data_IF_891223843418
#
_entry.id   IF_891223843418
#
_cell.length_a   1.000
_cell.length_b   1.000
_cell.length_c   1.000
_cell.angle_alpha   90.00
_cell.angle_beta   90.00
_cell.angle_gamma   90.00
#
_symmetry.space_group_name_H-M   'P 1'
#
loop_
_entity.id
_entity.type
_entity.pdbx_description
1 polymer ?
#
# COMPACT_ATOMS: atom_id res chain seq x y z
N UNK A 1 25.34 -1.59 17.64
CA UNK A 1 24.18 -0.72 17.88
C UNK A 1 23.05 -0.90 16.72
N UNK A 2 22.40 -2.09 16.19
CA UNK A 2 21.13 -2.03 14.98
C UNK A 2 20.60 -0.38 14.55
N UNK A 3 20.79 0.25 13.81
CA UNK A 3 20.16 0.96 13.29
C UNK A 3 18.74 1.07 12.84
N UNK A 4 17.72 1.48 13.62
CA UNK A 4 16.35 1.50 12.81
C UNK A 4 15.97 2.45 12.32
N UNK A 5 14.92 2.46 11.01
CA UNK A 5 14.28 3.02 10.90
C UNK A 5 13.07 3.54 11.52
N UNK A 6 12.76 4.96 11.06
CA UNK A 6 11.49 5.28 12.43
C UNK A 6 10.57 5.63 10.43
N UNK A 7 9.50 5.44 10.69
CA UNK A 7 8.53 6.24 9.92
C UNK A 7 6.99 6.93 11.02
N UNK A 8 6.86 7.75 10.77
CA UNK A 8 5.56 8.23 11.47
C UNK A 8 5.02 8.86 10.43
N UNK A 9 3.69 7.90 10.56
CA UNK A 9 2.50 8.63 9.76
C UNK A 9 1.28 9.47 10.47
N UNK A 10 0.94 10.13 10.01
CA UNK A 10 -0.45 10.56 10.37
C UNK A 10 -1.67 9.71 10.29
N UNK A 11 -2.43 9.93 11.34
CA UNK A 11 -3.75 9.18 10.89
C UNK A 11 -4.67 10.14 9.76
N UNK A 12 -4.91 8.82 9.02
CA UNK A 12 -5.57 9.84 7.76
C UNK A 12 -6.76 9.06 7.38
N UNK A 13 -8.11 9.78 7.68
CA UNK A 13 -9.31 9.58 7.44
C UNK A 13 -9.57 8.79 5.77
N UNK A 14 -9.21 9.40 5.02
CA UNK A 14 -9.03 8.71 3.38
C UNK A 14 -7.84 7.88 3.10
N UNK A 15 -8.75 6.38 2.57
CA UNK A 15 -7.73 5.52 1.92
C UNK A 15 -6.45 5.79 1.37
N UNK A 16 -7.09 6.53 0.29
CA UNK A 16 -6.01 7.41 -0.73
C UNK A 16 -4.46 8.29 -0.26
N UNK A 17 -5.04 8.93 0.98
CA UNK A 17 -4.25 9.75 1.92
C UNK A 17 -3.36 8.64 2.36
N UNK A 18 -4.12 8.06 3.01
CA UNK A 18 -3.31 7.39 3.89
C UNK A 18 -2.16 5.95 2.64
N UNK A 19 -2.58 6.06 1.86
CA UNK A 19 -1.76 5.00 1.22
C UNK A 19 -0.42 5.93 0.60
N UNK A 20 -1.00 7.43 0.63
CA UNK A 20 0.13 8.11 0.20
C UNK A 20 1.30 8.55 0.95
N UNK A 21 0.96 8.54 2.43
CA UNK A 21 1.68 8.77 3.42
C UNK A 21 2.94 7.59 3.80
N UNK A 22 2.52 6.18 3.42
CA UNK A 22 3.68 5.38 3.29
C UNK A 22 4.34 5.35 1.98
N UNK A 23 4.15 6.44 1.20
CA UNK A 23 5.27 6.55 0.36
C UNK A 23 6.01 7.93 -0.12
N UNK A 24 6.17 8.38 0.89
CA UNK A 24 6.78 9.83 1.00
C UNK A 24 7.97 10.28 -0.25
N UNK A 25 8.66 8.89 -0.76
CA UNK A 25 9.88 9.81 -1.16
C UNK A 25 9.72 9.26 -2.86
N UNK A 26 8.53 8.46 -3.03
CA UNK A 26 8.41 8.13 -4.46
C UNK A 26 7.08 8.45 -5.53
N UNK A 27 7.85 8.63 -6.63
CA UNK A 27 6.67 9.59 -7.52
C UNK A 27 5.74 8.15 -8.25
N UNK A 28 4.51 8.24 -7.09
CA UNK A 28 3.27 7.10 -7.84
C UNK A 28 2.23 7.79 -8.51
N UNK A 29 2.17 7.15 -9.24
CA UNK A 29 2.02 7.23 -10.96
C UNK A 29 0.36 7.28 -10.99
N UNK A 30 -0.07 6.55 -10.42
CA UNK A 30 -1.72 5.87 -10.38
C UNK A 30 -1.83 5.10 -9.29
N UNK A 31 -3.01 5.02 -8.72
CA UNK A 31 -3.24 3.76 -7.78
C UNK A 31 -4.44 3.07 -8.00
N UNK A 32 -5.15 1.68 -8.19
CA UNK A 32 -6.14 1.22 -9.04
C UNK A 32 -6.24 0.03 -7.60
N UNK A 33 -7.80 0.23 -7.70
CA UNK A 33 -8.73 -1.08 -7.10
C UNK A 33 -8.66 -1.99 -8.13
N UNK A 34 -7.84 -3.12 -7.70
CA UNK A 34 -8.42 -4.30 -8.33
C UNK A 34 -9.40 -5.59 -6.90
N UNK A 35 -9.93 -5.56 -7.95
CA UNK A 35 -11.38 -6.47 -6.69
C UNK A 35 -11.19 -7.97 -7.00
N UNK A 36 -11.10 -8.68 -6.32
CA UNK A 36 -11.06 -10.65 -6.75
C UNK A 36 -11.95 -11.51 -5.86
N UNK A 37 -12.61 -12.05 -6.23
CA UNK A 37 -13.85 -13.17 -5.15
C UNK A 37 -12.97 -13.52 -4.04
N UNK A 38 -11.29 -13.38 -3.93
CA UNK A 38 -10.53 -13.99 -3.04
C UNK A 38 -9.64 -12.53 -1.69
N UNK A 39 -9.51 -11.60 -2.45
CA UNK A 39 -8.72 -10.26 -1.93
C UNK A 39 -9.05 -8.99 -2.86
N UNK A 40 -8.84 -8.32 -1.80
CA UNK A 40 -9.06 -6.69 -2.89
C UNK A 40 -7.28 -6.79 -2.77
N UNK A 41 -6.94 -5.92 -3.96
CA UNK A 41 -5.46 -5.71 -4.12
C UNK A 41 -5.52 -4.04 -4.44
N UNK A 42 -5.23 -3.06 -3.95
CA UNK A 42 -4.26 -1.95 -4.18
C UNK A 42 -3.55 -1.70 -5.12
N UNK A 43 -3.27 -1.79 -5.82
CA UNK A 43 -2.06 -1.80 -6.94
C UNK A 43 -1.81 -0.49 -7.06
N UNK A 44 -0.37 -0.13 -6.46
CA UNK A 44 0.32 1.51 -6.83
C UNK A 44 1.50 0.69 -7.64
N UNK A 45 1.20 2.04 -8.95
CA UNK A 45 1.22 1.84 -9.87
C UNK A 45 2.65 3.00 -10.06
N UNK A 46 3.59 2.49 -10.83
CA UNK A 46 5.00 3.55 -10.67
C UNK A 46 5.34 3.49 -12.05
N UNK A 47 6.02 4.59 -12.67
CA UNK A 47 6.68 4.84 -13.99
C UNK A 47 8.01 4.12 -13.84
N UNK A 48 9.07 5.00 -13.01
CA UNK A 48 10.21 4.31 -12.68
C UNK A 48 10.66 3.30 -12.04
N UNK A 49 11.54 2.40 -12.60
CA UNK A 49 11.73 1.26 -11.48
C UNK A 49 12.36 1.74 -10.49
N UNK A 50 13.01 3.12 -9.92
CA UNK A 50 13.89 3.86 -9.12
C UNK A 50 12.79 4.13 -8.00
N UNK A 51 11.70 4.23 -8.10
CA UNK A 51 10.43 4.21 -7.33
C UNK A 51 9.57 3.31 -7.09
N UNK A 52 9.81 2.49 -7.71
CA UNK A 52 9.06 1.28 -7.32
C UNK A 52 9.99 0.55 -6.11
N UNK A 53 11.38 0.20 -6.63
CA UNK A 53 12.22 -0.40 -5.73
C UNK A 53 12.39 0.18 -4.70
N UNK A 54 12.07 1.16 -4.48
CA UNK A 54 12.14 2.25 -2.70
C UNK A 54 10.84 1.81 -2.60
N UNK A 55 9.55 2.28 -3.16
CA UNK A 55 8.29 1.45 -2.30
C UNK A 55 7.91 -0.16 -2.24
N UNK A 56 9.08 -0.84 -2.76
CA UNK A 56 8.95 -2.40 -2.45
C UNK A 56 9.53 -2.72 -1.16
N UNK A 57 11.01 -2.01 -1.24
CA UNK A 57 12.00 -2.07 0.29
C UNK A 57 12.85 -3.15 -0.43
N UNK A 58 14.47 -3.68 0.22
CA UNK A 58 14.78 -4.47 -0.38
C UNK A 58 14.31 -6.03 0.25
N UNK A 59 14.43 -6.92 -0.29
CA UNK A 59 13.68 -8.38 -0.39
C UNK A 59 12.24 -8.04 -0.23
N UNK A 60 11.54 -6.69 -0.71
CA UNK A 60 10.08 -6.79 -0.45
C UNK A 60 9.98 -6.52 1.29
N UNK A 61 10.69 -5.82 1.87
CA UNK A 61 10.53 -6.11 3.21
C UNK A 61 9.65 -5.10 3.97
N UNK A 62 9.74 -3.70 3.14
CA UNK A 62 9.19 -2.38 3.39
C UNK A 62 7.51 -2.74 2.79
N UNK A 63 7.60 -3.28 1.54
CA UNK A 63 6.05 -3.72 1.41
C UNK A 63 5.14 -4.49 2.10
N UNK A 64 5.88 -5.69 2.52
CA UNK A 64 5.58 -6.29 3.66
C UNK A 64 5.15 -5.88 4.77
N UNK A 65 6.26 -5.24 4.98
CA UNK A 65 5.54 -4.76 6.55
C UNK A 65 3.91 -3.30 6.83
N UNK A 66 4.14 -2.22 5.49
CA UNK A 66 2.84 -2.26 5.38
C UNK A 66 2.10 -2.36 4.98
N UNK A 67 1.67 -3.90 4.09
CA UNK A 67 0.61 -5.09 4.05
C UNK A 67 0.34 -5.45 5.62
N UNK A 68 1.21 -5.54 6.32
CA UNK A 68 0.90 -6.27 8.12
C UNK A 68 0.47 -4.83 8.41
N UNK A 69 0.66 -3.79 8.69
CA UNK A 69 -0.38 -2.52 8.84
C UNK A 69 -1.70 -2.65 8.40
N UNK A 70 -1.87 -2.58 6.97
CA UNK A 70 -2.64 -2.89 6.34
C UNK A 70 -4.07 -4.11 6.60
N UNK A 71 -3.57 -5.16 6.75
CA UNK A 71 -4.21 -6.22 7.64
C UNK A 71 -4.38 -6.65 9.05
N UNK A 72 -4.28 -5.65 9.84
CA UNK A 72 -4.00 -5.63 11.20
C UNK A 72 -4.78 -5.09 12.13
N UNK A 73 -4.12 -3.11 11.15
CA UNK A 73 -4.44 -1.91 12.23
C UNK A 73 -5.20 -1.11 11.13
N UNK A 74 -5.98 -1.28 10.04
CA UNK A 74 -6.31 -0.40 9.09
C UNK A 74 -7.82 -1.15 9.17
N UNK A 75 -8.92 -0.35 9.49
CA UNK A 75 -10.17 -0.58 9.07
C UNK A 75 -10.96 0.77 7.86
N UNK A 76 -11.73 -0.16 7.14
CA UNK A 76 -12.35 0.41 5.98
C UNK A 76 -13.54 0.29 6.39
N UNK A 77 -14.40 1.52 6.90
CA UNK A 77 -15.58 1.66 6.56
C UNK A 77 -16.22 1.98 5.18
N UNK A 78 -16.74 0.25 4.70
CA UNK A 78 -17.23 0.10 3.05
C UNK A 78 -18.68 0.57 3.34
N UNK A 79 -18.95 1.43 2.05
CA UNK A 79 -20.69 1.05 2.52
C UNK A 79 -21.37 0.13 1.36
N UNK A 80 -20.69 -0.88 1.13
CA UNK A 80 -20.90 -2.08 0.02
C UNK A 80 -21.19 -3.69 0.82
N UNK A 81 -22.03 -4.22 1.42
CA UNK A 81 -22.35 -5.36 1.90
C UNK A 81 -21.77 -6.31 1.30
N UNK A 82 -20.12 -6.26 1.52
CA UNK A 82 -19.66 -7.87 1.37
C UNK A 82 -19.88 -8.31 2.74
N UNK A 83 -20.44 -9.18 2.64
CA UNK A 83 -20.88 -10.30 4.03
C UNK A 83 -19.47 -11.40 4.28
N UNK A 84 -18.17 -10.89 3.42
CA UNK A 84 -16.83 -11.46 3.98
C UNK A 84 -15.95 -9.99 3.30
N UNK A 85 -15.38 -10.01 4.78
CA UNK A 85 -14.66 -8.96 4.91
C UNK A 85 -13.07 -8.90 4.16
N UNK A 86 -12.54 -9.52 2.96
CA UNK A 86 -11.19 -10.05 2.62
C UNK A 86 -9.84 -9.15 2.70
N UNK A 87 -9.10 -9.66 3.43
CA UNK A 87 -7.85 -8.44 3.62
C UNK A 87 -7.80 -7.47 2.47
N UNK A 88 -7.56 -6.62 2.83
CA UNK A 88 -7.29 -5.79 1.64
C UNK A 88 -4.95 -5.31 1.43
N UNK A 89 -4.89 -5.86 0.64
CA UNK A 89 -3.33 -5.85 0.11
C UNK A 89 -2.65 -4.63 -0.74
N UNK A 90 -1.70 -4.39 -0.54
CA UNK A 90 -1.10 -3.28 -1.47
C UNK A 90 -0.08 -4.11 -2.37
N UNK A 91 0.19 -3.86 -3.58
CA UNK A 91 1.03 -4.05 -4.39
C UNK A 91 1.53 -3.00 -4.97
N UNK A 92 2.83 -3.18 -5.51
CA UNK A 92 3.59 -2.10 -6.24
C UNK A 92 4.40 -2.43 -7.80
N UNK A 93 3.81 -2.37 -8.69
CA UNK A 93 3.87 -2.90 -10.04
C UNK A 93 4.65 -1.23 -10.76
N UNK A 94 5.16 -2.13 -11.87
CA UNK A 94 5.46 -0.94 -12.76
C UNK A 94 4.50 -0.77 -13.92
N UNK A 95 3.89 0.40 -14.67
CA UNK A 95 2.98 0.58 -15.07
C UNK A 95 3.94 1.23 -16.76
N UNK A 96 3.49 1.46 -17.95
CA UNK A 96 3.76 2.28 -19.03
C UNK A 96 2.26 3.18 -19.62
N UNK A 97 3.62 4.00 -19.82
CA UNK A 97 2.66 5.01 -20.66
C UNK A 97 1.60 4.97 -21.70
#
# INVERSE_FOLDING_TARGET
MKRRKILIIHEEPTLIRLIFSFFEDTYIHNVVLIESPTRDIIDVLFLFNVDRAVAVGIDGSYIKAVNHIFRNYITLNYPFNKIESHPLELRCSLTTV
#
